data_IF_855330199639
#
_entry.id   IF_855330199639
#
_cell.length_a   1.000
_cell.length_b   1.000
_cell.length_c   1.000
_cell.angle_alpha   90.00
_cell.angle_beta   90.00
_cell.angle_gamma   90.00
#
_symmetry.space_group_name_H-M   'P 1'
#
loop_
_entity.id
_entity.type
_entity.pdbx_description
1 polymer ?
#
# COMPACT_ATOMS: atom_id res chain seq x y z
N UNK A 1 -13.35 3.18 8.13
CA UNK A 1 -12.50 2.44 7.74
C UNK A 1 -11.31 4.05 8.04
N UNK A 2 -10.45 3.11 8.65
CA UNK A 2 -9.64 3.98 9.53
C UNK A 2 -7.86 3.91 9.31
N UNK A 3 -7.29 4.68 9.31
CA UNK A 3 -5.97 4.52 8.86
C UNK A 3 -4.29 4.28 9.92
N UNK A 4 -3.74 3.61 9.72
CA UNK A 4 -3.06 3.56 10.68
C UNK A 4 -1.50 2.51 10.32
N UNK A 5 -0.45 3.19 10.90
CA UNK A 5 1.04 2.82 9.86
C UNK A 5 2.08 3.16 11.31
N UNK A 6 2.08 1.82 11.20
CA UNK A 6 3.21 1.90 12.99
C UNK A 6 4.61 1.95 12.54
N UNK A 7 5.34 1.56 10.90
CA UNK A 7 6.32 1.33 10.70
C UNK A 7 6.40 1.87 9.22
N UNK A 8 6.07 3.40 9.37
CA UNK A 8 6.32 3.97 8.01
C UNK A 8 7.86 4.96 8.27
N UNK A 9 8.92 3.78 7.40
CA UNK A 9 10.26 4.25 7.36
C UNK A 9 11.02 4.06 8.75
N UNK A 10 10.32 3.53 8.95
CA UNK A 10 10.75 2.25 10.63
C UNK A 10 11.23 1.17 10.63
N UNK A 11 12.14 0.93 11.23
CA UNK A 11 12.64 -0.83 11.35
C UNK A 11 12.14 -1.53 12.74
N UNK A 12 11.06 -2.04 12.46
CA UNK A 12 10.75 -2.70 13.92
C UNK A 12 11.96 -3.40 14.64
N UNK A 13 11.41 -3.37 16.47
CA UNK A 13 12.66 -3.87 16.89
C UNK A 13 13.05 -5.14 16.85
N UNK A 14 12.02 -6.16 16.67
CA UNK A 14 12.21 -7.27 16.54
C UNK A 14 11.67 -8.38 14.76
N UNK A 15 12.31 -8.76 14.48
CA UNK A 15 11.79 -9.37 13.01
C UNK A 15 11.09 -10.93 13.04
N UNK A 16 10.92 -10.97 13.94
CA UNK A 16 10.19 -12.38 13.98
C UNK A 16 8.72 -12.41 12.95
N UNK A 17 8.06 -13.42 12.38
CA UNK A 17 7.12 -13.19 12.14
C UNK A 17 5.81 -13.60 12.81
N UNK A 18 6.11 -13.86 14.34
CA UNK A 18 5.33 -13.77 15.21
C UNK A 18 4.43 -12.58 16.23
N UNK A 19 5.91 -11.69 16.30
CA UNK A 19 6.01 -10.25 16.63
C UNK A 19 5.19 -9.80 15.58
N UNK A 20 5.36 -9.44 14.53
CA UNK A 20 5.01 -8.67 13.21
C UNK A 20 3.46 -8.91 12.87
N UNK A 21 3.36 -10.36 13.19
CA UNK A 21 1.75 -10.70 13.06
C UNK A 21 1.10 -10.25 14.61
N UNK A 22 1.56 -10.29 15.56
CA UNK A 22 1.41 -9.94 16.65
C UNK A 22 0.61 -8.34 16.83
N UNK A 23 1.99 -7.45 15.88
CA UNK A 23 1.68 -6.35 15.96
C UNK A 23 0.14 -6.14 15.33
N UNK A 24 0.14 -6.38 14.18
CA UNK A 24 -0.42 -6.15 12.94
C UNK A 24 -1.99 -6.42 13.52
N UNK A 25 -2.04 -7.56 14.09
CA UNK A 25 -3.66 -8.13 15.14
C UNK A 25 -3.99 -7.51 16.04
N UNK A 26 -3.01 -6.43 17.17
CA UNK A 26 -3.39 -6.19 17.92
C UNK A 26 -4.03 -4.65 17.32
N UNK A 27 -3.51 -3.90 16.44
CA UNK A 27 -3.94 -2.85 16.06
C UNK A 27 -5.44 -2.97 15.23
N UNK A 28 -5.49 -3.80 14.40
CA UNK A 28 -7.02 -4.21 13.90
C UNK A 28 -7.76 -4.59 15.52
N UNK A 29 -7.58 -5.59 16.17
CA UNK A 29 -8.04 -5.54 17.04
C UNK A 29 -8.66 -3.97 18.21
N UNK A 30 -8.07 -3.52 18.38
CA UNK A 30 -8.35 -2.23 18.76
C UNK A 30 -9.13 -1.40 18.08
N UNK A 31 -9.21 -1.39 16.67
CA UNK A 31 -9.78 -0.68 15.69
C UNK A 31 -11.53 -1.08 15.94
N UNK A 32 -11.94 -3.00 16.08
CA UNK A 32 -12.88 -3.58 16.02
C UNK A 32 -13.68 -3.92 16.84
N UNK A 33 -12.75 -3.64 18.08
CA UNK A 33 -13.09 -3.84 19.76
C UNK A 33 -14.15 -2.44 19.54
N UNK A 34 -14.36 -1.43 18.93
CA UNK A 34 -15.10 -0.34 19.03
C UNK A 34 -16.06 -0.40 17.67
N UNK A 35 -15.66 -0.68 16.69
CA UNK A 35 -16.29 -0.57 15.30
C UNK A 35 -16.28 -2.37 14.97
N UNK A 36 -17.24 -2.85 14.86
CA UNK A 36 -17.30 -4.17 14.23
C UNK A 36 -16.76 -4.19 12.60
N UNK A 37 -17.44 -3.56 12.18
CA UNK A 37 -17.60 -2.95 10.92
C UNK A 37 -15.88 -2.25 10.02
N UNK A 38 -15.17 -2.31 11.43
CA UNK A 38 -14.01 -1.60 10.68
C UNK A 38 -13.05 -2.35 9.45
N UNK A 39 -12.43 -1.27 9.08
CA UNK A 39 -12.02 -1.84 7.95
C UNK A 39 -10.26 -1.01 7.94
N UNK A 40 -9.14 -1.39 7.63
CA UNK A 40 -7.92 -0.44 8.36
C UNK A 40 -7.37 -0.54 7.04
N UNK A 41 -7.41 0.77 7.24
CA UNK A 41 -6.54 1.03 5.49
C UNK A 41 -4.94 1.18 5.96
N UNK A 42 -4.11 0.69 5.05
CA UNK A 42 -2.30 0.52 5.33
C UNK A 42 -1.89 1.25 4.25
N UNK A 43 -0.85 2.43 4.52
CA UNK A 43 0.03 2.37 3.49
C UNK A 43 1.09 1.16 3.12
N UNK A 44 1.24 1.28 2.32
CA UNK A 44 2.43 -0.08 1.61
C UNK A 44 4.09 0.52 1.69
N UNK A 45 4.03 1.78 1.42
CA UNK A 45 5.41 2.50 1.63
C UNK A 45 6.71 1.21 2.67
N UNK A 46 5.74 0.88 3.68
CA UNK A 46 7.45 0.62 4.41
C UNK A 46 7.68 -0.94 3.63
N UNK A 47 6.70 -1.78 2.97
CA UNK A 47 7.45 -3.02 2.37
C UNK A 47 8.09 -2.42 1.06
N UNK A 48 8.21 -1.42 0.54
CA UNK A 48 9.33 -0.82 -0.89
C UNK A 48 10.35 -0.03 -0.06
N UNK A 49 10.08 0.69 0.82
CA UNK A 49 11.43 1.66 1.95
C UNK A 49 12.51 1.10 2.36
N UNK A 50 11.75 -0.18 3.52
CA UNK A 50 12.60 -0.86 3.90
C UNK A 50 12.39 -2.53 3.26
N UNK A 51 13.09 -2.54 2.01
CA UNK A 51 12.56 -3.88 1.07
C UNK A 51 13.52 -5.27 1.85
N UNK A 52 14.95 -4.65 1.90
CA UNK A 52 15.49 -5.79 2.81
C UNK A 52 15.00 -6.69 4.36
N UNK A 53 14.52 -5.40 5.14
CA UNK A 53 13.95 -5.76 6.14
C UNK A 53 12.44 -6.42 5.92
N UNK A 54 11.54 -6.27 5.20
CA UNK A 54 10.17 -6.66 5.04
C UNK A 54 10.25 -7.84 3.40
N UNK A 55 11.20 -9.17 3.90
CA UNK A 55 11.16 -9.93 3.49
C UNK A 55 9.46 -10.80 2.98
N UNK A 56 9.40 -11.34 2.24
CA UNK A 56 7.79 -12.06 1.91
C UNK A 56 7.05 -12.52 2.88
N UNK A 57 7.81 -13.60 3.75
CA UNK A 57 7.34 -14.20 5.19
C UNK A 57 6.96 -13.22 5.77
N UNK A 58 7.60 -12.11 6.14
CA UNK A 58 7.38 -10.80 7.05
C UNK A 58 6.15 -10.44 6.83
N UNK A 59 5.79 -9.47 5.32
CA UNK A 59 4.76 -9.23 5.18
C UNK A 59 3.57 -9.90 4.76
N UNK A 60 4.17 -11.18 4.63
CA UNK A 60 2.82 -12.14 4.90
C UNK A 60 2.34 -12.00 6.26
N UNK A 61 3.02 -12.83 7.19
CA UNK A 61 2.61 -13.19 8.64
C UNK A 61 2.28 -11.36 9.16
N UNK A 62 2.34 -10.28 8.80
CA UNK A 62 1.90 -9.31 8.74
C UNK A 62 0.47 -8.87 8.46
N UNK A 63 0.19 -8.98 7.17
CA UNK A 63 -1.04 -9.15 5.93
C UNK A 63 -1.68 -9.76 6.60
N UNK A 64 -1.58 -11.15 6.64
CA UNK A 64 -2.63 -12.24 6.96
C UNK A 64 -2.93 -12.18 8.53
N UNK A 65 -2.58 -11.61 9.27
CA UNK A 65 -2.69 -11.52 10.66
C UNK A 65 -4.04 -11.25 10.52
N UNK A 66 -4.91 -10.25 10.26
CA UNK A 66 -6.13 -9.35 9.58
C UNK A 66 -6.69 -9.90 8.99
N UNK A 67 -8.35 -10.30 9.10
CA UNK A 67 -9.42 -10.76 8.59
C UNK A 67 -8.80 -10.65 7.23
N UNK A 68 -9.28 -11.64 6.39
CA UNK A 68 -9.43 -11.37 5.25
C UNK A 68 -10.60 -9.97 4.46
N UNK A 69 -9.99 -8.88 4.01
CA UNK A 69 -11.19 -8.39 3.42
C UNK A 69 -11.09 -6.97 4.77
N UNK A 70 -10.49 -7.34 5.75
CA UNK A 70 -10.42 -6.40 6.75
C UNK A 70 -9.21 -5.50 6.81
N UNK A 71 -8.58 -5.42 5.76
CA UNK A 71 -7.19 -4.72 5.47
C UNK A 71 -7.34 -4.34 3.88
N UNK A 72 -7.34 -2.78 3.58
CA UNK A 72 -6.86 -2.89 2.57
C UNK A 72 -5.39 -2.13 2.19
N UNK A 73 -5.08 -2.03 1.51
CA UNK A 73 -3.54 -2.00 1.38
C UNK A 73 -3.38 -0.94 0.01
N UNK A 74 -2.59 0.38 0.26
CA UNK A 74 -2.18 1.34 -0.65
C UNK A 74 -0.92 0.76 -0.84
N UNK A 75 -1.07 -0.01 -2.35
CA UNK A 75 0.26 0.04 -3.27
C UNK A 75 0.80 1.53 -3.57
N UNK A 76 1.45 1.95 -2.92
CA UNK A 76 1.65 3.54 -2.39
C UNK A 76 2.21 4.35 -3.67
N UNK A 77 3.14 3.75 -4.43
CA UNK A 77 3.93 3.86 -5.37
C UNK A 77 3.96 3.02 -6.29
N UNK A 78 2.78 2.31 -6.78
CA UNK A 78 2.71 1.15 -8.13
C UNK A 78 3.32 1.62 -9.45
N UNK A 79 3.26 2.85 -9.91
CA UNK A 79 3.35 3.15 -10.80
C UNK A 79 4.99 3.05 -10.90
N UNK A 80 5.85 3.22 -10.06
CA UNK A 80 7.19 3.31 -9.94
C UNK A 80 7.85 1.57 -9.22
N UNK A 81 6.99 1.48 -8.39
CA UNK A 81 7.60 -0.15 -7.70
C UNK A 81 6.75 -0.27 -7.33
N UNK A 82 5.63 -0.93 -8.33
CA UNK A 82 4.86 -2.00 -7.60
C UNK A 82 4.75 -3.33 -6.83
N UNK A 83 4.61 -3.19 -5.80
CA UNK A 83 4.56 -3.98 -4.67
C UNK A 83 3.40 -5.25 -4.88
N UNK A 84 2.55 -4.94 -5.51
CA UNK A 84 1.46 -6.19 -5.50
C UNK A 84 1.97 -7.39 -6.00
N UNK A 85 2.92 -7.35 -7.30
CA UNK A 85 3.29 -8.33 -8.27
C UNK A 85 4.35 -8.40 -7.06
N UNK A 86 5.26 -8.36 -6.62
CA UNK A 86 6.22 -8.89 -5.68
C UNK A 86 5.96 -9.77 -4.01
N UNK A 87 4.49 -9.34 -4.03
CA UNK A 87 3.69 -9.71 -2.39
C UNK A 87 2.64 -10.49 -2.82
N UNK A 88 2.41 -10.69 -4.15
CA UNK A 88 1.37 -11.96 -4.85
C UNK A 88 -0.04 -11.42 -4.38
N UNK A 89 -0.56 -10.02 -4.81
CA UNK A 89 -1.61 -9.21 -4.64
C UNK A 89 -1.42 -9.37 -3.04
N UNK A 90 -0.69 -8.68 -2.39
CA UNK A 90 -1.16 -8.76 -0.83
C UNK A 90 -1.21 -9.66 -0.29
N UNK A 91 -0.86 -11.21 -0.53
CA UNK A 91 -1.89 -12.23 0.37
C UNK A 91 -3.13 -12.76 0.03
N UNK A 92 -3.96 -11.76 -1.02
CA UNK A 92 -5.37 -11.91 -0.74
C UNK A 92 -6.01 -10.82 -0.06
N UNK A 93 -5.30 -9.67 0.47
CA UNK A 93 -5.93 -8.49 1.09
C UNK A 93 -5.87 -7.66 -0.31
N UNK A 94 -7.43 -7.19 -0.17
CA UNK A 94 -7.73 -6.22 -1.12
C UNK A 94 -7.03 -4.94 -1.47
N UNK A 95 -6.41 -4.25 -2.41
CA UNK A 95 -5.54 -3.01 -2.33
C UNK A 95 -6.13 -1.76 -3.58
N UNK A 96 -5.64 -1.18 -3.65
CA UNK A 96 -5.59 0.50 -4.26
C UNK A 96 -4.29 0.72 -4.81
N UNK A 97 -4.02 0.58 -6.03
CA UNK A 97 -2.72 0.87 -6.87
C UNK A 97 -2.74 2.08 -7.25
N UNK A 98 -1.67 2.69 -5.80
CA UNK A 98 -1.27 4.19 -6.31
C UNK A 98 -0.64 4.90 -7.39
N UNK A 99 -0.93 6.17 -7.81
CA UNK A 99 0.36 6.95 -8.33
C UNK A 99 0.83 7.84 -6.98
N UNK A 100 1.92 7.72 -6.75
CA UNK A 100 2.45 8.85 -5.54
C UNK A 100 3.13 10.06 -6.72
N UNK A 101 3.20 9.73 -7.92
CA UNK A 101 3.79 11.19 -8.49
C UNK A 101 5.12 11.67 -7.99
N UNK A 102 4.11 12.22 -6.93
CA UNK A 102 5.29 13.57 -6.76
C UNK A 102 5.93 13.31 -4.93
N UNK A 103 7.33 13.71 -4.96
CA UNK A 103 7.85 14.05 -3.72
C UNK A 103 7.82 15.10 -3.26
N UNK A 104 7.57 15.44 -1.97
CA UNK A 104 8.10 16.90 -0.98
C UNK A 104 8.17 17.95 -2.02
N UNK A 105 6.58 17.87 -2.58
CA UNK A 105 6.02 18.93 -3.32
C UNK A 105 7.55 19.90 -4.54
N UNK A 106 7.86 18.98 -4.93
CA UNK A 106 9.17 19.61 -5.59
C UNK A 106 8.64 20.19 -7.06
N UNK A 107 8.88 21.17 -7.61
CA UNK A 107 8.77 21.79 -8.65
C UNK A 107 9.27 21.40 -9.89
N UNK A 108 8.48 20.56 -10.95
CA UNK A 108 9.51 20.33 -12.26
C UNK A 108 8.31 19.48 -13.45
N UNK A 109 8.45 19.75 -14.76
CA UNK A 109 7.72 19.03 -15.52
C UNK A 109 8.20 17.48 -15.75
N UNK A 110 7.46 16.72 -14.85
CA UNK A 110 7.72 15.56 -14.55
C UNK A 110 6.25 14.38 -14.62
N UNK A 111 6.08 13.37 -15.40
CA UNK A 111 5.05 12.47 -15.44
C UNK A 111 5.53 11.38 -16.22
N UNK A 112 5.19 10.18 -16.10
CA UNK A 112 5.15 8.67 -16.52
C UNK A 112 3.71 8.20 -16.88
N UNK A 113 2.99 8.99 -18.24
CA UNK A 113 1.65 8.71 -18.64
C UNK A 113 1.75 7.40 -19.18
N UNK A 114 2.47 7.17 -20.14
CA UNK A 114 2.17 5.80 -20.68
C UNK A 114 2.46 4.69 -20.16
N UNK A 115 3.54 4.65 -19.26
CA UNK A 115 3.70 3.62 -17.94
C UNK A 115 2.26 3.52 -17.36
N UNK A 116 1.55 4.88 -16.35
CA UNK A 116 0.16 4.72 -16.14
C UNK A 116 -0.68 4.10 -16.08
N UNK A 117 -1.00 4.78 -17.90
CA UNK A 117 -1.45 4.08 -18.62
C UNK A 117 -1.82 2.48 -18.90
N UNK A 118 -0.56 1.47 -19.19
CA UNK A 118 -0.35 0.54 -19.59
C UNK A 118 -0.76 -0.56 -18.15
N UNK A 119 -0.42 0.22 -17.16
CA UNK A 119 0.38 -0.68 -16.15
C UNK A 119 -1.46 -0.78 -15.24
N UNK A 120 -2.06 0.12 -15.11
CA UNK A 120 -3.58 -0.04 -14.33
C UNK A 120 -4.32 -1.10 -15.44
N UNK A 121 -3.94 -0.68 -16.91
CA UNK A 121 -4.80 -1.90 -17.78
C UNK A 121 -4.33 -3.14 -17.47
N UNK A 122 -3.26 -3.17 -17.56
CA UNK A 122 -2.46 -4.59 -17.31
C UNK A 122 -3.28 -5.14 -16.02
N UNK A 123 -2.63 -4.72 -14.98
CA UNK A 123 -3.15 -4.94 -13.37
C UNK A 123 -4.66 -5.35 -13.59
N UNK A 124 -5.65 -4.53 -13.53
CA UNK A 124 -7.14 -5.05 -13.97
C UNK A 124 -7.59 -6.30 -14.78
N UNK A 125 -6.49 -6.62 -15.30
CA UNK A 125 -6.90 -7.98 -16.42
C UNK A 125 -5.80 -9.06 -15.68
N UNK A 126 -5.49 -9.18 -14.54
CA UNK A 126 -4.89 -10.42 -13.65
C UNK A 126 -6.05 -10.90 -12.41
N UNK A 127 -5.33 -11.88 -12.20
CA UNK A 127 -6.55 -12.37 -10.81
C UNK A 127 -6.19 -11.74 -9.40
N UNK A 128 -5.65 -10.57 -9.26
CA UNK A 128 -5.62 -9.52 -8.28
C UNK A 128 -6.49 -9.23 -7.63
N UNK A 129 -6.42 -8.68 -6.54
CA UNK A 129 -7.56 -8.50 -5.60
C UNK A 129 -7.85 -6.77 -5.76
N UNK A 130 -7.36 -5.63 -6.89
CA UNK A 130 -7.01 -4.25 -7.10
C UNK A 130 -8.75 -4.18 -7.45
N UNK A 131 -9.04 -3.08 -6.14
CA UNK A 131 -10.02 -2.90 -5.68
C UNK A 131 -10.48 -1.18 -6.11
N UNK A 132 -9.25 -0.48 -6.54
CA UNK A 132 -9.95 0.82 -6.99
C UNK A 132 -8.16 1.43 -7.51
N UNK A 133 -8.57 2.70 -8.18
CA UNK A 133 -6.91 3.36 -8.09
C UNK A 133 -7.19 4.50 -7.40
N UNK A 134 -5.63 5.30 -7.46
CA UNK A 134 -5.57 6.07 -6.15
C UNK A 134 -4.54 6.92 -6.41
N UNK A 135 -4.70 8.80 -5.85
CA UNK A 135 -3.35 9.89 -6.54
C UNK A 135 -3.29 10.00 -4.75
N UNK A 136 -1.65 9.72 -4.92
CA UNK A 136 -1.69 9.78 -3.39
C UNK A 136 0.00 10.78 -3.44
N UNK A 137 0.06 12.07 -4.16
CA UNK A 137 0.97 12.94 -3.92
C UNK A 137 1.55 13.36 -2.67
N UNK A 138 2.93 13.39 -2.66
CA UNK A 138 3.41 14.22 -1.08
C UNK A 138 2.99 15.31 -1.54
N UNK A 139 2.96 16.35 -2.67
CA UNK A 139 2.46 17.79 -2.75
C UNK A 139 1.74 18.02 -3.65
N UNK A 140 0.62 19.04 -3.82
CA UNK A 140 -0.03 18.85 -5.15
C UNK A 140 0.48 20.85 -5.93
N UNK A 141 -0.49 20.88 -6.85
CA UNK A 141 -0.32 22.62 -7.38
C UNK A 141 0.89 22.13 -8.58
N UNK A 142 1.15 21.30 -9.19
CA UNK A 142 1.97 20.81 -10.18
C UNK A 142 1.84 19.94 -10.68
N UNK A 143 2.56 19.95 -12.18
CA UNK A 143 1.86 18.59 -12.82
C UNK A 143 0.24 18.13 -13.55
N UNK A 144 -0.49 19.03 -13.34
CA UNK A 144 -1.95 18.92 -13.91
C UNK A 144 -2.36 17.89 -14.44
N UNK A 145 -1.91 17.93 -15.40
CA UNK A 145 -2.05 16.80 -17.11
C UNK A 145 -1.94 15.44 -16.21
N UNK A 146 -1.03 15.69 -15.34
CA UNK A 146 -0.68 13.98 -14.81
C UNK A 146 -2.33 13.53 -14.42
N UNK A 147 -2.21 14.60 -13.22
CA UNK A 147 -3.65 14.23 -12.36
C UNK A 147 -5.08 14.12 -13.04
N UNK A 148 -4.74 14.93 -13.72
CA UNK A 148 -6.45 14.99 -15.01
C UNK A 148 -6.37 13.61 -15.84
N UNK A 149 -5.45 12.94 -15.95
CA UNK A 149 -5.16 11.87 -16.82
C UNK A 149 -5.60 10.55 -16.05
N UNK A 150 -4.84 10.39 -14.58
CA UNK A 150 -5.37 9.61 -13.44
C UNK A 150 -6.86 9.51 -13.07
#
# INVERSE_FOLDING_TARGET
MYSADTFNENIPQHGDVEYLANVSRSIYQAMSDVDSNAIWVLQGWMFVHQVLYWTQDKVKAFLTAVPQGKLLVLDLAAEQIPSHDRLHSFYGQPYIWCMLHNFGGTLGMHGSLPKVNADVHQVRNTPYIMVGLGMVPEGIDQNYVVYDFM
#
